data_IF_449066140044
#
_entry.id   IF_449066140044
#
_cell.length_a   1.000
_cell.length_b   1.000
_cell.length_c   1.000
_cell.angle_alpha   90.00
_cell.angle_beta   90.00
_cell.angle_gamma   90.00
#
_symmetry.space_group_name_H-M   'P 1'
#
loop_
_entity.id
_entity.type
_entity.pdbx_description
1 polymer ?
#
# COMPACT_ATOMS: atom_id res chain seq x y z
N UNK A 1 -12.23 -9.02 -9.56
CA UNK A 1 -11.16 -9.21 -8.45
C UNK A 1 -11.01 -9.08 -7.21
N UNK A 2 -10.94 -9.28 -6.11
CA UNK A 2 -11.13 -9.04 -5.19
C UNK A 2 -10.78 -7.71 -4.78
N UNK A 3 -12.14 -6.96 -3.81
CA UNK A 3 -11.58 -5.55 -3.31
C UNK A 3 -10.50 -5.89 -2.37
N UNK A 4 -8.83 -5.21 -2.41
CA UNK A 4 -8.11 -5.12 -1.51
C UNK A 4 -8.92 -4.16 -0.34
N UNK A 5 -8.57 -4.65 1.21
CA UNK A 5 -9.45 -3.81 1.99
C UNK A 5 -8.16 -3.01 2.28
N UNK A 6 -8.66 -1.86 3.20
CA UNK A 6 -7.13 -0.33 3.82
C UNK A 6 -6.65 -1.52 4.35
N UNK A 7 -6.83 -2.84 5.42
CA UNK A 7 -6.51 -3.42 6.10
C UNK A 7 -5.15 -4.29 5.63
N UNK A 8 -5.65 -4.99 4.46
CA UNK A 8 -5.16 -5.64 4.07
C UNK A 8 -3.26 -4.90 3.39
N UNK A 9 -3.73 -3.48 2.86
CA UNK A 9 -3.04 -2.65 2.08
C UNK A 9 -2.15 -2.18 2.91
N UNK A 10 -2.76 -2.11 4.05
CA UNK A 10 -1.99 -1.59 5.73
C UNK A 10 -0.83 -2.49 5.71
N UNK A 11 -1.18 -3.78 5.92
CA UNK A 11 -0.43 -4.92 6.11
C UNK A 11 0.62 -5.06 4.56
N UNK A 12 0.37 -5.47 3.86
CA UNK A 12 1.18 -5.19 2.63
C UNK A 12 2.22 -4.17 2.89
N UNK A 13 1.78 -2.94 2.80
CA UNK A 13 3.36 -1.83 3.29
C UNK A 13 4.18 -2.31 4.08
N UNK A 14 3.16 -2.57 4.91
CA UNK A 14 4.80 -3.30 6.45
C UNK A 14 5.28 -4.33 6.30
N UNK A 15 4.74 -4.96 4.83
CA UNK A 15 5.52 -6.40 4.89
C UNK A 15 6.54 -5.93 3.81
N UNK A 16 6.34 -5.17 2.79
CA UNK A 16 7.28 -4.37 2.01
C UNK A 16 8.17 -3.50 2.63
N UNK A 17 8.26 -3.03 3.62
CA UNK A 17 9.04 -2.57 4.38
C UNK A 17 9.62 -3.45 5.24
N UNK A 18 9.41 -4.32 5.93
CA UNK A 18 10.22 -5.43 6.64
C UNK A 18 11.31 -6.41 5.46
N UNK A 19 10.41 -6.51 4.18
CA UNK A 19 11.18 -6.88 3.18
C UNK A 19 12.90 -6.25 2.32
N UNK A 20 12.47 -4.70 2.40
CA UNK A 20 13.37 -4.20 2.13
C UNK A 20 14.42 -3.82 3.09
N UNK A 21 14.24 -3.74 4.38
CA UNK A 21 14.96 -3.25 5.23
C UNK A 21 15.76 -5.01 5.37
N UNK A 22 15.61 -5.88 5.41
CA UNK A 22 16.08 -7.26 5.08
C UNK A 22 16.99 -7.05 4.42
N UNK A 23 16.79 -6.33 3.27
CA UNK A 23 17.53 -7.11 1.87
C UNK A 23 18.77 -5.78 1.80
N UNK A 24 18.14 -4.50 2.64
CA UNK A 24 19.07 -3.54 2.59
C UNK A 24 20.30 -3.51 3.51
N UNK A 25 20.49 -4.65 4.63
CA UNK A 25 20.94 -5.16 5.60
C UNK A 25 21.85 -6.31 4.57
N UNK A 26 21.78 -6.87 4.04
CA UNK A 26 22.04 -7.48 3.21
C UNK A 26 23.25 -7.12 1.74
N UNK A 27 22.14 -6.26 1.01
CA UNK A 27 22.66 -5.83 -0.22
C UNK A 27 24.43 -5.18 0.16
N UNK A 28 24.96 -5.44 0.08
CA UNK A 28 26.58 -4.81 0.50
C UNK A 28 27.37 -4.55 -1.17
N UNK A 29 26.81 -5.09 -1.93
CA UNK A 29 27.32 -4.90 -3.62
C UNK A 29 26.22 -3.83 -4.66
N UNK A 30 26.66 -2.85 -5.31
CA UNK A 30 26.23 -2.04 -6.28
C UNK A 30 25.39 -2.64 -7.76
N UNK A 31 25.65 -4.81 -7.54
CA UNK A 31 25.86 -5.20 -8.82
C UNK A 31 25.48 -6.20 -8.24
N UNK A 32 23.93 -6.76 -7.85
CA UNK A 32 22.96 -7.77 -7.20
C UNK A 32 22.88 -8.37 -8.63
N UNK A 33 22.81 -9.03 -9.28
CA UNK A 33 21.97 -9.46 -10.72
C UNK A 33 20.39 -9.74 -10.19
N UNK A 34 20.02 -10.13 -8.30
CA UNK A 34 18.63 -10.40 -8.58
C UNK A 34 18.24 -8.94 -7.90
N UNK A 35 18.83 -8.11 -8.16
CA UNK A 35 17.83 -7.06 -7.70
C UNK A 35 16.73 -6.74 -8.85
N UNK A 36 16.50 -6.74 -9.84
CA UNK A 36 15.87 -6.80 -10.77
C UNK A 36 14.16 -7.17 -10.10
N UNK A 37 14.50 -8.59 -9.99
CA UNK A 37 13.25 -9.81 -9.20
C UNK A 37 12.98 -9.50 -7.73
N UNK A 38 14.00 -8.79 -7.14
CA UNK A 38 13.53 -8.58 -5.63
C UNK A 38 12.67 -7.14 -6.03
N UNK A 39 13.07 -5.96 -6.68
CA UNK A 39 12.00 -5.30 -6.79
C UNK A 39 10.51 -5.41 -7.59
N UNK A 40 10.81 -6.41 -8.27
CA UNK A 40 9.28 -6.34 -9.20
C UNK A 40 8.41 -7.45 -7.78
N UNK A 41 8.83 -7.93 -7.11
CA UNK A 41 8.77 -8.63 -5.46
C UNK A 41 7.66 -8.08 -5.08
N UNK A 42 8.77 -6.46 -4.76
CA UNK A 42 8.01 -5.14 -4.05
C UNK A 42 6.95 -4.49 -4.71
N UNK A 43 7.01 -4.36 -6.01
CA UNK A 43 5.95 -4.08 -6.79
C UNK A 43 4.42 -5.10 -6.96
N UNK A 44 4.95 -6.36 -6.94
CA UNK A 44 4.09 -7.10 -6.82
C UNK A 44 3.51 -7.44 -5.64
N UNK A 45 3.82 -7.04 -4.28
CA UNK A 45 3.44 -6.94 -2.83
C UNK A 45 2.19 -5.71 -2.88
N UNK A 46 2.96 -4.75 -3.34
CA UNK A 46 2.16 -3.12 -3.28
C UNK A 46 1.25 -3.06 -4.53
N UNK A 47 0.61 -4.01 -4.97
CA UNK A 47 -0.60 -4.10 -6.41
C UNK A 47 -1.38 -3.74 -5.57
N UNK A 48 -2.40 -2.98 -5.94
CA UNK A 48 -4.05 -2.58 -5.52
C UNK A 48 -3.74 -2.05 -3.88
N UNK A 49 -2.59 -1.52 -3.21
CA UNK A 49 -2.50 -0.78 -2.50
C UNK A 49 -3.03 0.93 -2.64
N UNK A 50 -2.65 1.14 -4.15
CA UNK A 50 -2.89 2.76 -4.28
C UNK A 50 -4.32 3.15 -4.03
N UNK A 51 -4.88 2.11 -5.00
CA UNK A 51 -6.60 2.03 -5.29
C UNK A 51 -6.82 1.83 -4.02
N UNK A 52 -6.81 0.74 -3.15
CA UNK A 52 -7.55 0.61 -1.78
C UNK A 52 -7.51 2.18 -1.01
N UNK A 53 -6.41 2.40 -0.89
CA UNK A 53 -5.90 3.81 -0.29
C UNK A 53 -7.40 5.00 -0.78
N UNK A 54 -7.06 5.04 -2.25
CA UNK A 54 -7.74 5.99 -3.14
C UNK A 54 -9.18 5.68 -2.64
N UNK A 55 -9.64 4.86 -2.45
CA UNK A 55 -11.31 4.48 -2.01
C UNK A 55 -11.46 4.65 -0.83
N UNK A 56 -10.56 4.11 0.24
CA UNK A 56 -10.96 4.69 1.57
C UNK A 56 -10.49 6.12 1.57
N UNK A 57 -10.14 7.27 0.78
CA UNK A 57 -10.41 8.53 0.73
C UNK A 57 -11.63 9.03 0.80
N UNK A 58 -12.03 8.29 -0.51
CA UNK A 58 -13.14 8.61 -1.37
C UNK A 58 -14.04 8.45 -0.26
N UNK A 59 -14.39 7.00 0.38
CA UNK A 59 -15.61 6.88 1.31
C UNK A 59 -15.23 7.91 2.70
N UNK A 60 -14.27 8.53 3.07
CA UNK A 60 -14.24 9.34 3.97
C UNK A 60 -14.35 10.84 3.90
N UNK A 61 -14.52 11.07 2.78
CA UNK A 61 -14.85 12.41 1.78
C UNK A 61 -16.52 11.95 2.21
N UNK A 62 -17.01 11.68 1.69
CA UNK A 62 -18.45 10.85 1.62
C UNK A 62 -19.18 10.88 2.70
N UNK A 63 -18.47 10.13 3.67
CA UNK A 63 -19.27 10.41 5.03
C UNK A 63 -19.16 12.00 6.09
N UNK A 64 -17.92 12.86 5.42
CA UNK A 64 -17.98 13.91 5.72
C UNK A 64 -18.26 14.86 5.15
N UNK A 65 -18.95 14.57 3.88
CA UNK A 65 -20.12 15.31 3.39
C UNK A 65 -21.53 15.21 3.56
N UNK A 66 -22.19 13.50 4.17
CA UNK A 66 -23.10 13.61 4.97
C UNK A 66 -23.40 14.19 5.82
N UNK A 67 -22.45 14.13 6.96
CA UNK A 67 -22.07 14.87 8.22
C UNK A 67 -22.73 16.21 8.30
N UNK A 68 -21.90 16.82 7.33
CA UNK A 68 -22.32 18.41 6.88
C UNK A 68 -24.08 18.55 6.61
N UNK A 69 -24.03 17.40 5.20
CA UNK A 69 -25.67 17.42 4.92
C UNK A 69 -26.69 17.79 6.28
N UNK A 70 -26.46 16.19 6.90
CA UNK A 70 -27.03 16.53 8.08
C UNK A 70 -27.20 17.47 9.40
N UNK A 71 -26.03 17.89 9.86
CA UNK A 71 -26.14 18.92 10.58
C UNK A 71 -26.60 20.52 9.88
N UNK A 72 -26.78 20.51 8.88
CA UNK A 72 -27.33 21.67 8.38
C UNK A 72 -29.09 22.08 7.94
N UNK A 73 -29.35 20.61 8.90
CA UNK A 73 -30.66 20.19 8.18
C UNK A 73 -31.92 20.38 9.44
#
# INVERSE_FOLDING_TARGET
MSHLQLIDATCQVEQAQAVLSLWLERTTKDSDPDLPRLLGSIITLLNGVPEAMSEADSALHDYAMREIKESKS
#
